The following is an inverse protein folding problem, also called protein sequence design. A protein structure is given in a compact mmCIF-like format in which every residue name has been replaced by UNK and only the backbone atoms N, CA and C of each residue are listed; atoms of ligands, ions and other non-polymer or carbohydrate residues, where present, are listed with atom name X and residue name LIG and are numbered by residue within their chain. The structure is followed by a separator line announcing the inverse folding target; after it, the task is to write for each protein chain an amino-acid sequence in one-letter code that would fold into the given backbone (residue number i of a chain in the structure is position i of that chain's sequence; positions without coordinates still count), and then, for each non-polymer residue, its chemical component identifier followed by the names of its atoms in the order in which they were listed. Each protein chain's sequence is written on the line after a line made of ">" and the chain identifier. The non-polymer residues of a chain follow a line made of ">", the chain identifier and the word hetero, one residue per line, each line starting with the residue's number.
data_IF_058418339140
#
_entry.id   IF_058418339140
#
_cell.length_a   1.000
_cell.length_b   1.000
_cell.length_c   1.000
_cell.angle_alpha   90.00
_cell.angle_beta   90.00
_cell.angle_gamma   90.00
#
_symmetry.space_group_name_H-M   'P 1'
#
loop_
_entity.id
_entity.type
_entity.pdbx_description
1 polymer ?
#
# COMPACT_ATOMS: atom_id res chain seq x y z
N UNK A 1 19.55 5.74 -14.17
CA UNK A 1 18.38 5.32 -14.29
C UNK A 1 17.61 5.62 -13.86
N UNK A 2 16.90 6.75 -14.09
CA UNK A 2 15.25 7.24 -13.57
C UNK A 2 14.98 6.06 -12.01
N UNK A 3 14.90 6.79 -11.01
CA UNK A 3 14.39 5.99 -10.07
C UNK A 3 13.11 6.48 -9.77
N UNK A 4 11.63 5.86 -8.91
CA UNK A 4 10.63 6.52 -8.93
C UNK A 4 10.64 5.86 -7.07
N UNK A 5 9.72 7.09 -6.34
CA UNK A 5 9.58 6.52 -5.35
C UNK A 5 8.01 5.96 -5.58
N UNK A 6 7.71 4.81 -5.00
CA UNK A 6 6.16 3.68 -4.71
C UNK A 6 5.76 3.87 -3.52
N UNK A 7 4.45 4.18 -3.46
CA UNK A 7 3.89 3.97 -1.83
C UNK A 7 2.75 3.03 -1.68
N UNK A 8 3.44 2.21 -1.11
CA UNK A 8 2.87 0.87 -0.44
C UNK A 8 1.55 0.82 0.78
N UNK A 9 0.96 0.87 0.41
CA UNK A 9 -0.50 0.32 1.91
C UNK A 9 -1.06 -0.74 1.88
N UNK A 10 -0.79 -1.33 0.77
CA UNK A 10 -1.37 -2.85 0.71
C UNK A 10 -0.29 -4.14 1.15
N UNK A 11 -0.14 -5.24 0.76
CA UNK A 11 0.84 -6.56 1.03
C UNK A 11 1.61 -6.29 0.08
N UNK A 12 2.28 -5.13 -0.43
CA UNK A 12 4.01 -5.03 -0.96
C UNK A 12 4.42 -3.53 0.38
N UNK A 13 3.38 -3.71 1.00
CA UNK A 13 4.33 -3.44 2.85
C UNK A 13 5.37 -4.10 3.38
N UNK A 14 4.96 -5.47 3.09
CA UNK A 14 5.73 -6.65 3.21
C UNK A 14 6.98 -6.84 2.65
N UNK A 15 8.28 -6.71 3.15
CA UNK A 15 9.80 -6.55 3.16
C UNK A 15 9.83 -7.93 2.25
N UNK A 16 9.26 -8.64 2.79
CA UNK A 16 9.82 -10.33 1.98
C UNK A 16 9.24 -10.21 0.82
N UNK A 17 7.68 -9.75 0.51
CA UNK A 17 7.03 -10.16 -0.66
C UNK A 17 7.97 -8.89 -1.66
N UNK A 18 7.74 -7.48 -1.02
CA UNK A 18 8.67 -6.96 -2.28
C UNK A 18 9.84 -7.34 -2.11
N UNK A 19 10.87 -7.72 -1.74
CA UNK A 19 12.40 -8.25 -2.36
C UNK A 19 12.12 -9.33 -3.24
N UNK A 20 11.21 -10.23 -2.99
CA UNK A 20 10.80 -10.84 -4.32
C UNK A 20 10.17 -10.49 -5.68
N UNK A 21 9.38 -9.63 -5.57
CA UNK A 21 8.90 -8.87 -6.96
C UNK A 21 10.34 -7.61 -7.15
N UNK A 22 10.29 -7.18 -6.83
CA UNK A 22 11.39 -6.01 -6.99
C UNK A 22 12.89 -5.97 -5.80
N UNK A 23 13.87 -7.07 -6.33
CA UNK A 23 15.08 -7.63 -5.37
C UNK A 23 16.03 -6.28 -5.25
N UNK A 24 15.98 -5.45 -6.21
CA UNK A 24 16.62 -3.72 -5.89
C UNK A 24 15.96 -2.67 -5.32
N UNK A 25 14.37 -3.26 -4.69
CA UNK A 25 13.53 -1.84 -4.13
C UNK A 25 14.39 -1.73 -2.32
N UNK A 26 14.35 -0.45 -2.33
CA UNK A 26 14.98 -0.55 -1.15
C UNK A 26 13.78 0.73 -0.65
N UNK A 27 13.49 0.42 1.21
CA UNK A 27 12.74 0.71 2.02
C UNK A 27 13.60 2.48 2.17
N UNK A 28 12.39 3.28 1.82
CA UNK A 28 12.68 5.02 2.28
C UNK A 28 12.48 5.59 3.44
N UNK A 29 11.42 5.13 3.72
CA UNK A 29 10.88 5.63 4.89
C UNK A 29 9.03 5.24 5.20
N UNK A 30 8.69 5.33 6.38
CA UNK A 30 7.03 6.07 6.22
C UNK A 30 6.41 7.36 5.68
N UNK A 31 5.43 7.06 4.65
CA UNK A 31 4.93 8.71 4.79
C UNK A 31 3.30 7.85 4.72
N UNK A 32 2.66 9.41 4.44
CA UNK A 32 0.74 9.04 4.49
C UNK A 32 0.23 10.05 3.92
N UNK A 33 -1.02 9.42 3.09
CA UNK A 33 -1.87 10.85 2.72
C UNK A 33 -3.12 11.03 3.21
N UNK A 34 -3.64 12.15 3.13
CA UNK A 34 -4.84 13.09 3.55
C UNK A 34 -5.83 12.60 2.92
N UNK A 35 -6.87 12.52 3.07
CA UNK A 35 -8.04 12.26 2.24
C UNK A 35 -8.70 11.06 2.06
N UNK A 36 -8.21 10.02 2.27
CA UNK A 36 -8.22 8.50 1.89
C UNK A 36 -8.48 7.77 2.99
N UNK A 37 -9.20 6.75 2.76
CA UNK A 37 -9.43 5.62 3.54
C UNK A 37 -8.79 4.31 3.45
N UNK A 38 -8.21 3.54 4.19
CA UNK A 38 -8.38 2.41 3.59
C UNK A 38 -9.20 1.27 3.44
N UNK A 39 -9.76 0.37 2.52
CA UNK A 39 -10.08 -0.34 2.54
C UNK A 39 -9.94 -2.27 1.89
N UNK A 40 -10.69 -3.20 2.21
CA UNK A 40 -10.75 -4.38 1.57
C UNK A 40 -11.94 -4.22 0.71
N UNK A 41 -11.36 -5.02 -0.87
CA UNK A 41 -12.34 -4.97 -1.77
C UNK A 41 -13.64 -6.60 -1.85
N UNK A 42 -13.95 -6.59 -2.69
CA UNK A 42 -15.09 -7.85 -3.24
C UNK A 42 -13.58 -9.09 -3.12
N UNK A 43 -12.61 -8.44 -3.96
CA UNK A 43 -11.66 -9.49 -4.13
C UNK A 43 -10.68 -10.05 -2.95
N UNK A 44 -11.31 -9.16 -2.12
CA UNK A 44 -10.32 -9.56 -0.27
C UNK A 44 -9.10 -9.13 -0.86
N UNK A 45 -8.29 -7.67 -1.51
CA UNK A 45 -7.46 -7.29 -1.72
C UNK A 45 -7.23 -5.78 -1.32
N UNK A 46 -6.50 -5.01 -0.87
CA UNK A 46 -6.39 -3.86 -0.23
C UNK A 46 -6.74 -2.80 -1.31
N UNK A 47 -7.26 -1.44 -1.29
CA UNK A 47 -7.64 -0.44 -2.33
C UNK A 47 -7.77 0.71 -1.27
N UNK A 48 -7.51 1.50 -1.32
CA UNK A 48 -8.14 3.17 -1.28
C UNK A 48 -9.19 3.71 -1.26
N UNK A 49 -9.93 4.61 -1.02
CA UNK A 49 -10.74 5.22 -1.02
C UNK A 49 -10.94 6.56 -0.83
N UNK A 50 -11.60 7.69 -1.64
CA UNK A 50 -11.67 9.06 -1.08
C UNK A 50 -12.39 9.32 0.43
N UNK A 51 -12.01 9.76 1.12
CA UNK A 51 -12.69 10.01 2.60
C UNK A 51 -12.18 11.63 3.57
N UNK A 52 -13.19 12.68 3.74
CA UNK A 52 -12.85 13.10 4.10
C UNK A 52 -12.35 13.14 5.74
N UNK A 53 -11.13 13.27 6.24
CA UNK A 53 -10.34 13.49 7.17
C UNK A 53 -9.73 11.71 7.75
N UNK A 54 -10.13 10.94 6.15
CA UNK A 54 -9.14 9.42 6.47
C UNK A 54 -7.61 10.20 6.17
N UNK A 55 -6.62 9.19 6.82
CA UNK A 55 -5.45 9.39 6.48
C UNK A 55 -4.96 7.63 5.99
N UNK A 56 -4.37 7.46 5.12
CA UNK A 56 -3.43 5.86 5.09
C UNK A 56 -2.19 6.41 5.01
N UNK A 57 -1.93 5.31 6.05
CA UNK A 57 -0.72 5.12 6.15
C UNK A 57 0.45 4.44 5.30
N UNK A 58 1.19 4.07 5.12
CA UNK A 58 1.89 3.25 3.90
C UNK A 58 3.25 3.07 3.82
N UNK A 59 4.34 2.50 3.33
CA UNK A 59 5.82 2.51 3.36
C UNK A 59 6.41 3.20 1.73
N UNK A 60 7.15 4.05 2.01
CA UNK A 60 7.91 4.25 0.45
C UNK A 60 9.14 3.31 0.12
N UNK A 61 8.83 2.99 -1.03
CA UNK A 61 10.21 2.24 -1.54
C UNK A 61 10.45 3.05 -3.05
N UNK A 62 11.92 3.06 -2.99
CA UNK A 62 12.66 3.74 -3.70
C UNK A 62 13.01 2.06 -5.05
N UNK A 63 12.54 2.53 -6.41
CA UNK A 63 12.52 1.63 -7.42
C UNK A 63 13.25 1.93 -8.51
N UNK A 64 13.69 0.66 -9.27
CA UNK A 64 14.06 1.06 -11.18
C UNK A 64 12.75 1.05 -11.87
N UNK A 65 12.99 1.49 -13.02
CA UNK A 65 12.05 1.90 -13.76
C UNK A 65 11.35 -0.02 -14.42
N UNK A 66 12.23 -0.43 -14.33
CA UNK A 66 12.04 -2.18 -14.49
C UNK A 66 11.42 -2.55 -13.17
N UNK A 67 11.30 -2.32 -12.19
CA UNK A 67 10.87 -2.96 -10.92
C UNK A 67 9.39 -2.25 -11.13
N UNK A 68 9.16 -1.15 -11.53
CA UNK A 68 7.95 -0.50 -11.87
C UNK A 68 7.22 -1.58 -12.69
N UNK A 69 7.47 -2.00 -13.99
CA UNK A 69 7.14 -2.79 -14.85
C UNK A 69 6.64 -4.17 -14.55
N UNK A 70 7.30 -4.76 -13.50
CA UNK A 70 7.20 -6.05 -12.94
C UNK A 70 6.29 -5.83 -11.71
N UNK A 71 6.00 -4.75 -10.74
CA UNK A 71 4.38 -4.19 -10.46
C UNK A 71 3.75 -4.07 -11.45
N UNK A 72 3.54 -3.68 -12.22
CA UNK A 72 2.55 -3.33 -13.36
C UNK A 72 2.16 -4.39 -13.75
N UNK A 73 2.77 -5.17 -13.76
CA UNK A 73 1.94 -6.89 -14.45
C UNK A 73 1.61 -7.37 -13.25
N UNK A 74 2.51 -7.40 -12.21
CA UNK A 74 1.82 -8.23 -10.31
C UNK A 74 0.55 -7.30 -10.67
N UNK A 75 0.24 -6.25 -10.14
CA UNK A 75 -1.03 -5.62 -9.98
C UNK A 75 -1.83 -5.70 -11.21
N UNK A 76 -1.64 -6.48 -12.60
CA UNK A 76 -2.45 -6.19 -13.57
C UNK A 76 -3.32 -4.95 -14.11
N UNK A 77 -2.06 -4.38 -14.11
CA UNK A 77 -2.73 -2.84 -14.83
C UNK A 77 -3.04 -2.26 -16.14
N UNK A 78 -2.39 -3.78 -16.94
CA UNK A 78 -2.97 -4.14 -18.15
C UNK A 78 -4.57 -4.34 -18.28
N UNK A 79 -4.58 -5.35 -17.08
CA UNK A 79 -6.22 -5.96 -16.75
C UNK A 79 -6.80 -4.92 -16.61
N UNK A 80 -6.71 -3.71 -16.05
CA UNK A 80 -7.50 -3.02 -15.34
C UNK A 80 -8.03 -3.48 -14.26
N UNK A 81 -7.15 -4.33 -13.24
CA UNK A 81 -7.26 -4.44 -12.19
C UNK A 81 -6.94 -3.84 -10.95
N UNK A 82 -5.73 -2.79 -11.62
CA UNK A 82 -5.10 -1.55 -10.91
C UNK A 82 -5.04 -0.66 -11.84
N UNK A 83 -5.15 0.69 -11.53
CA UNK A 83 -5.04 2.06 -11.81
C UNK A 83 -3.96 2.67 -10.95
N UNK A 84 -2.69 2.95 -11.90
CA UNK A 84 -1.72 4.03 -11.05
C UNK A 84 -1.97 5.22 -11.44
N UNK A 85 -1.59 5.58 -9.93
CA UNK A 85 -2.24 7.50 -9.63
C UNK A 85 -0.70 7.80 -9.02
N UNK A 86 -0.12 9.01 -9.32
CA UNK A 86 1.26 10.00 -8.61
C UNK A 86 0.27 10.93 -8.01
N UNK A 87 0.41 11.01 -6.44
CA UNK A 87 0.58 11.71 -5.63
C UNK A 87 1.25 12.06 -4.66
N UNK A 88 1.15 13.01 -3.78
CA UNK A 88 2.21 13.75 -3.03
C UNK A 88 1.83 12.90 -1.47
N UNK A 89 3.32 12.20 -1.24
CA UNK A 89 2.67 11.75 0.14
C UNK A 89 3.78 12.41 1.00
N UNK A 90 3.26 12.65 1.86
CA UNK A 90 4.21 13.62 3.74
C UNK A 90 4.52 12.19 4.38
N UNK A 91 5.58 12.64 4.53
CA UNK A 91 7.00 12.04 5.21
C UNK A 91 7.22 12.72 6.57
N UNK A 92 7.51 12.60 7.83
CA UNK A 92 7.45 12.80 9.20
C UNK A 92 8.91 13.70 8.90
N UNK A 93 9.13 14.77 9.24
CA UNK A 93 10.42 15.43 9.94
C UNK A 93 11.42 15.90 8.36
N UNK A 94 10.65 15.87 7.07
CA UNK A 94 11.15 15.87 6.16
C UNK A 94 9.89 16.72 4.59
N UNK A 95 10.63 17.38 4.06
CA UNK A 95 8.89 17.88 3.01
C UNK A 95 8.56 15.90 2.21
N UNK A 96 7.15 16.70 2.02
CA UNK A 96 6.88 15.79 0.78
C UNK A 96 7.55 15.36 -0.30
N UNK A 97 6.96 14.43 -1.17
CA UNK A 97 7.19 13.88 -2.53
C UNK A 97 6.21 13.25 -3.12
N UNK A 98 6.32 13.33 -4.25
CA UNK A 98 5.66 12.04 -4.87
C UNK A 98 6.04 11.02 -5.65
N UNK A 99 4.92 10.24 -4.66
CA UNK A 99 4.80 9.13 -5.16
C UNK A 99 3.74 8.27 -6.29
N UNK A 100 4.22 7.34 -6.61
CA UNK A 100 2.99 6.19 -7.32
C UNK A 100 2.61 5.10 -6.51
N UNK A 101 1.06 5.02 -6.89
CA UNK A 101 0.57 3.87 -6.07
C UNK A 101 -0.27 3.16 -6.84
N UNK A 102 -1.03 2.39 -6.33
CA UNK A 102 -1.90 1.23 -7.65
C UNK A 102 -3.57 1.58 -6.58
N UNK A 103 -4.19 1.91 -7.29
CA UNK A 103 -5.51 1.91 -6.99
C UNK A 103 -6.53 0.91 -7.19
N UNK A 104 -7.21 -0.19 -6.41
CA UNK A 104 -8.09 -0.87 -7.35
C UNK A 104 -9.09 -0.46 -8.25
N UNK A 105 -9.32 -1.07 -9.35
CA UNK A 105 -10.83 -0.35 -10.15
C UNK A 105 -11.98 -0.94 -9.10
N UNK A 106 -12.17 -2.05 -8.73
CA UNK A 106 -13.05 -2.65 -7.63
C UNK A 106 -12.57 -2.05 -6.53
N UNK A 107 -13.76 -0.91 -5.79
CA UNK A 107 -13.48 -0.28 -4.88
C UNK A 107 -14.73 -0.56 -3.23
N UNK A 108 -15.69 -1.65 -3.74
CA UNK A 108 -16.63 -2.19 -3.28
C UNK A 108 -16.07 -2.68 -2.13
N UNK A 109 -17.15 -2.62 -0.79
CA UNK A 109 -16.36 -3.42 0.33
C UNK A 109 -16.04 -4.89 0.39
N UNK A 110 -15.46 -5.52 0.79
CA UNK A 110 -15.33 -6.85 1.19
C UNK A 110 -14.81 -7.74 2.06
N UNK A 111 -14.66 -8.92 2.24
CA UNK A 111 -14.20 -9.67 3.37
C UNK A 111 -12.55 -9.82 2.57
N UNK A 112 -11.42 -9.79 3.34
CA UNK A 112 -9.87 -9.79 3.03
C UNK A 112 -9.79 -11.71 2.95
N UNK A 113 -8.59 -11.92 1.86
CA UNK A 113 -7.94 -13.08 1.93
C UNK A 113 -7.80 -13.53 2.90
N UNK A 114 -7.69 -15.01 3.35
CA UNK A 114 -7.03 -15.12 4.36
C UNK A 114 -5.72 -15.12 4.98
N UNK A 115 -4.92 -14.57 6.05
CA UNK A 115 -3.55 -14.39 5.56
C UNK A 115 -2.50 -13.10 5.87
N UNK A 116 -3.60 -12.83 4.66
CA UNK A 116 -3.71 -11.09 3.93
C UNK A 116 -3.55 -10.19 4.62
N UNK A 117 -4.73 -9.66 5.95
CA UNK A 117 -4.27 -8.86 6.84
C UNK A 117 -3.24 -8.80 7.94
N UNK A 118 -3.14 -10.38 8.15
CA UNK A 118 -1.82 -10.69 8.99
C UNK A 118 -0.46 -10.11 8.95
N UNK A 119 -0.49 -10.15 7.10
CA UNK A 119 0.93 -9.92 7.03
C UNK A 119 0.80 -7.86 7.19
N UNK A 120 -0.43 -7.81 6.30
CA UNK A 120 0.01 -5.63 6.75
C UNK A 120 -0.06 -5.27 7.69
N UNK A 121 -0.70 -6.26 8.61
CA UNK A 121 -0.51 -5.53 10.19
C UNK A 121 0.89 -5.89 10.79
N UNK A 122 1.66 -7.21 10.46
CA UNK A 122 2.94 -7.35 10.76
C UNK A 122 3.88 -6.35 10.51
N UNK A 123 3.50 -6.04 8.80
CA UNK A 123 4.38 -4.77 8.52
C UNK A 123 4.06 -3.60 9.09
N UNK A 124 2.85 -2.98 9.25
CA UNK A 124 2.64 -1.94 9.77
C UNK A 124 2.86 -1.77 11.37
N UNK A 125 3.47 -2.81 12.01
CA UNK A 125 3.83 -3.10 13.44
C UNK A 125 5.26 -2.50 13.16
N UNK A 126 6.23 -3.42 12.42
CA UNK A 126 7.53 -3.75 12.28
C UNK A 126 7.97 -2.16 11.53
N UNK A 127 6.97 -1.24 11.02
CA UNK A 127 7.85 -0.04 10.90
C UNK A 127 6.84 1.22 11.87
N UNK A 128 6.69 1.07 12.69
CA UNK A 128 5.97 1.94 13.61
C UNK A 128 4.81 2.43 13.73
N UNK A 129 4.06 2.15 12.39
CA UNK A 129 2.89 2.84 12.31
C UNK A 129 2.03 2.94 13.68
N UNK A 130 1.45 4.50 13.95
CA UNK A 130 0.51 5.05 14.21
C UNK A 130 -0.46 3.73 14.94
N UNK A 131 -0.11 3.44 16.38
CA UNK A 131 -1.28 2.26 17.26
C UNK A 131 -3.04 2.22 16.49
N UNK A 132 -3.00 3.54 16.57
CA UNK A 132 -4.64 4.07 16.12
C UNK A 132 -5.02 3.48 15.12
N UNK A 133 -4.17 3.39 13.90
CA UNK A 133 -4.18 2.67 12.21
C UNK A 133 -4.10 1.32 12.59
N UNK A 134 -2.98 1.29 13.29
CA UNK A 134 -2.91 -0.65 12.95
C UNK A 134 -4.28 -0.90 13.50
N UNK A 135 -4.64 -0.53 14.67
CA UNK A 135 -5.97 -0.80 15.14
C UNK A 135 -7.54 -0.89 14.32
N UNK A 136 -7.10 0.20 13.54
CA UNK A 136 -7.90 0.25 12.26
C UNK A 136 -7.81 -0.64 11.60
N UNK A 137 -6.68 -1.01 10.82
CA UNK A 137 -6.40 -1.97 10.35
C UNK A 137 -6.73 -3.68 10.84
N UNK A 138 -6.71 -3.55 11.85
CA UNK A 138 -7.11 -5.05 12.73
C UNK A 138 -8.83 -5.07 12.84
N UNK A 139 -9.24 -3.94 12.33
CA UNK A 139 -10.84 -4.22 11.89
C UNK A 139 -11.18 -5.29 10.70
N UNK A 140 -10.27 -5.16 9.73
CA UNK A 140 -10.34 -5.73 8.85
C UNK A 140 -9.80 -7.10 8.60
N UNK A 141 -9.25 -8.10 9.80
CA UNK A 141 -8.97 -8.80 10.23
C UNK A 141 -10.15 -9.67 10.59
N UNK A 142 -10.41 -11.36 9.89
CA UNK A 142 -11.34 -11.68 10.04
C UNK A 142 -11.04 -12.75 10.95
N UNK A 143 -11.85 -12.22 12.05
CA UNK A 143 -12.23 -12.86 13.12
C UNK A 143 -12.41 -14.19 13.03
N UNK A 144 -11.74 -15.34 12.91
CA UNK A 144 -12.32 -16.86 13.29
C UNK A 144 -13.52 -17.05 13.38
N UNK A 145 -14.89 -17.22 12.85
CA UNK A 145 -15.91 -17.90 13.52
C UNK A 145 -16.07 -19.72 13.75
#
# INVERSE_FOLDING_TARGET
>A
MSQKYYFAYGSNMDGEQMRNRCPGAEQVSVGMIEGWRFRINTRGVATIVPDNGGTVYGIIWRISKDEEQVLDCYEGVKMGLYTKRTMEVRLIGVPSLEAFLYLATDTQPGTPRPGYMEAIVAAAISNDFPSSYVQELRTWCTTDV
#
